data_IF_541471497385
#
_entry.id   IF_541471497385
#
_cell.length_a   1.000
_cell.length_b   1.000
_cell.length_c   1.000
_cell.angle_alpha   90.00
_cell.angle_beta   90.00
_cell.angle_gamma   90.00
#
_symmetry.space_group_name_H-M   'P 1'
#
loop_
_entity.id
_entity.type
_entity.pdbx_description
1 polymer ?
#
# COMPACT_ATOMS: atom_id res chain seq x y z
N UNK A 1 -19.51 -37.67 11.22
CA UNK A 1 -19.44 -37.23 12.18
C UNK A 1 -20.88 -36.24 11.27
N UNK A 2 -21.98 -35.96 11.28
CA UNK A 2 -23.04 -35.13 10.47
C UNK A 2 -23.51 -34.32 11.11
N UNK A 3 -23.07 -34.17 12.22
CA UNK A 3 -22.86 -32.96 13.10
C UNK A 3 -22.56 -31.61 12.16
N UNK A 4 -22.89 -30.35 12.40
CA UNK A 4 -22.40 -29.08 11.81
C UNK A 4 -21.49 -28.54 12.85
N UNK A 5 -20.85 -27.82 12.75
CA UNK A 5 -19.65 -27.65 14.24
C UNK A 5 -20.29 -26.55 14.70
N UNK A 6 -21.55 -26.09 14.52
CA UNK A 6 -21.69 -24.80 15.60
C UNK A 6 -23.12 -25.81 16.32
N UNK A 7 -23.31 -26.58 16.29
CA UNK A 7 -24.06 -27.48 17.33
C UNK A 7 -23.24 -28.79 18.59
N UNK A 8 -22.03 -28.80 18.24
CA UNK A 8 -21.15 -29.23 18.90
C UNK A 8 -21.34 -28.85 20.26
N UNK A 9 -20.91 -29.55 21.32
CA UNK A 9 -20.56 -28.60 22.60
C UNK A 9 -19.55 -27.85 22.98
N UNK A 10 -19.92 -27.05 23.72
CA UNK A 10 -18.08 -26.15 23.73
C UNK A 10 -16.89 -27.06 24.07
N UNK A 11 -17.01 -27.99 24.65
CA UNK A 11 -15.62 -28.89 25.17
C UNK A 11 -15.66 -30.31 24.23
N UNK A 12 -16.95 -30.59 23.24
CA UNK A 12 -16.20 -31.27 21.87
C UNK A 12 -15.54 -30.21 21.01
N UNK A 13 -15.47 -29.31 20.78
CA UNK A 13 -14.91 -27.91 20.43
C UNK A 13 -13.73 -27.88 20.42
N UNK A 14 -13.51 -27.55 22.14
CA UNK A 14 -12.08 -27.44 22.26
C UNK A 14 -11.33 -28.77 22.24
N UNK A 15 -12.05 -29.67 22.41
CA UNK A 15 -11.21 -30.82 22.19
C UNK A 15 -10.23 -31.40 20.71
N UNK A 16 -11.24 -30.80 19.61
CA UNK A 16 -10.78 -30.59 18.45
C UNK A 16 -9.81 -29.89 18.26
N UNK A 17 -9.88 -27.95 18.68
CA UNK A 17 -9.55 -27.40 18.56
C UNK A 17 -8.25 -27.17 19.24
N UNK A 18 -8.05 -27.61 20.17
CA UNK A 18 -7.17 -27.46 21.23
C UNK A 18 -6.08 -28.70 21.85
N UNK A 19 -6.76 -29.76 21.28
CA UNK A 19 -6.24 -31.04 21.61
C UNK A 19 -7.43 -32.00 22.92
N UNK A 20 -6.43 -32.93 23.06
CA UNK A 20 -7.47 -34.08 23.87
C UNK A 20 -6.39 -33.98 25.60
N UNK A 21 -6.09 -32.84 25.83
CA UNK A 21 -5.28 -33.00 27.26
C UNK A 21 -4.08 -33.59 27.28
N UNK A 22 -4.20 -34.79 28.54
CA UNK A 22 -2.87 -36.00 28.41
C UNK A 22 -4.05 -37.26 28.05
N UNK A 23 -5.15 -37.26 27.41
CA UNK A 23 -6.00 -38.01 26.70
C UNK A 23 -5.34 -38.92 26.04
N UNK A 24 -5.14 -39.88 25.74
CA UNK A 24 -4.26 -40.42 24.31
C UNK A 24 -5.84 -41.33 24.03
N UNK A 25 -5.48 -41.07 22.56
CA UNK A 25 -7.25 -41.29 21.50
C UNK A 25 -6.25 -42.70 20.59
N UNK A 26 -6.88 -43.54 20.22
CA UNK A 26 -6.65 -44.49 19.57
C UNK A 26 -6.95 -44.03 18.21
N UNK A 27 -5.57 -43.61 16.75
CA UNK A 27 -6.27 -43.66 15.64
C UNK A 27 -6.21 -45.24 15.42
N UNK A 28 -7.34 -44.91 14.04
CA UNK A 28 -6.65 -46.05 12.92
C UNK A 28 -6.41 -45.03 11.56
N UNK A 29 -5.19 -45.46 11.15
CA UNK A 29 -4.94 -44.87 9.60
C UNK A 29 -4.63 -45.72 8.22
N UNK A 30 -5.45 -45.93 7.67
CA UNK A 30 -5.44 -46.19 5.93
C UNK A 30 -4.40 -46.12 5.38
N UNK A 31 -3.05 -46.70 4.92
CA UNK A 31 -1.85 -46.69 4.49
C UNK A 31 -2.90 -46.56 3.21
N UNK A 32 -2.24 -45.84 2.08
CA UNK A 32 -1.98 -45.76 0.43
C UNK A 32 -1.68 -46.85 -0.06
N UNK A 33 -1.65 -48.03 0.60
CA UNK A 33 -1.03 -49.75 -0.21
C UNK A 33 -2.59 -50.25 0.48
N UNK A 34 -3.66 -50.15 0.89
CA UNK A 34 -4.50 -50.39 1.32
C UNK A 34 -4.35 -51.37 3.13
N UNK A 35 -3.24 -51.22 3.75
CA UNK A 35 -3.23 -51.86 5.05
C UNK A 35 -3.85 -50.98 6.22
N UNK A 36 -3.87 -51.48 7.10
CA UNK A 36 -4.64 -50.34 8.80
C UNK A 36 -3.85 -50.34 9.27
N UNK A 37 -3.48 -49.39 10.15
CA UNK A 37 -2.35 -49.26 11.15
C UNK A 37 -3.34 -48.34 12.47
N UNK A 38 -2.87 -49.48 13.45
CA UNK A 38 -3.79 -48.25 14.67
C UNK A 38 -2.44 -48.08 15.35
N UNK A 39 -2.36 -46.56 15.97
CA UNK A 39 -1.69 -45.64 16.94
C UNK A 39 -2.32 -45.38 18.03
N UNK A 40 -2.08 -45.82 19.40
CA UNK A 40 -2.79 -44.80 20.22
C UNK A 40 -1.68 -43.62 20.72
N UNK A 41 -1.97 -42.14 20.34
CA UNK A 41 -1.45 -40.75 20.42
C UNK A 41 -2.64 -39.96 21.70
N UNK A 42 -1.71 -38.86 22.19
CA UNK A 42 -2.33 -37.71 22.50
C UNK A 42 -2.44 -36.51 21.35
N UNK A 43 -3.75 -36.51 21.12
CA UNK A 43 -4.49 -35.58 19.86
C UNK A 43 -4.22 -34.11 20.13
N UNK A 44 -3.37 -33.42 19.86
CA UNK A 44 -2.09 -32.21 19.95
C UNK A 44 -3.69 -30.75 19.57
N UNK A 45 -4.20 -31.53 19.11
CA UNK A 45 -5.72 -30.62 18.33
C UNK A 45 -5.20 -29.48 16.93
N UNK A 46 -6.00 -29.28 16.36
CA UNK A 46 -6.15 -28.49 15.11
C UNK A 46 -5.41 -27.30 15.12
N UNK A 47 -5.31 -26.41 15.92
CA UNK A 47 -4.68 -24.88 16.04
C UNK A 47 -3.50 -25.03 16.75
N UNK A 48 -2.98 -26.10 17.65
CA UNK A 48 -1.58 -26.18 18.01
C UNK A 48 -0.72 -26.62 16.63
N UNK A 49 -1.49 -27.67 16.20
CA UNK A 49 -0.76 -28.65 14.83
C UNK A 49 -0.35 -27.60 13.62
N UNK A 50 -1.94 -26.38 13.23
CA UNK A 50 -1.00 -25.31 12.35
C UNK A 50 0.05 -24.60 12.93
N UNK A 51 -0.33 -24.02 14.10
CA UNK A 51 0.92 -23.10 15.12
C UNK A 51 2.28 -24.00 14.69
N UNK A 52 2.40 -24.90 15.10
CA UNK A 52 3.65 -25.66 15.63
C UNK A 52 4.17 -26.07 14.02
N UNK A 53 3.59 -26.87 13.07
CA UNK A 53 4.08 -26.56 12.05
C UNK A 53 4.27 -25.82 10.66
N UNK A 54 3.82 -24.32 11.36
CA UNK A 54 3.85 -23.22 10.73
C UNK A 54 5.50 -22.68 11.37
N UNK A 55 5.76 -22.97 12.35
CA UNK A 55 7.00 -22.52 13.32
C UNK A 55 8.54 -23.29 13.22
N UNK A 56 8.14 -24.58 13.16
CA UNK A 56 9.25 -25.63 13.01
C UNK A 56 9.17 -26.28 11.79
N UNK A 57 8.34 -26.45 10.79
CA UNK A 57 8.79 -26.74 9.39
C UNK A 57 9.96 -25.90 8.70
N UNK A 58 11.12 -26.72 8.02
CA UNK A 58 11.85 -25.97 7.66
C UNK A 58 11.63 -25.50 6.04
N UNK A 59 10.22 -26.43 5.81
CA UNK A 59 9.90 -25.67 4.33
C UNK A 59 9.07 -25.03 4.13
N UNK A 60 9.62 -23.94 3.26
CA UNK A 60 8.84 -22.66 3.13
C UNK A 60 7.37 -22.70 2.33
N UNK A 61 6.92 -23.78 1.58
CA UNK A 61 5.75 -24.44 1.09
C UNK A 61 4.90 -24.65 1.95
N UNK A 62 5.58 -25.29 2.97
CA UNK A 62 4.20 -25.95 3.98
C UNK A 62 3.79 -24.56 5.33
N UNK A 63 5.37 -23.52 5.36
CA UNK A 63 4.99 -22.38 5.92
C UNK A 63 3.75 -21.49 5.22
N UNK A 64 4.02 -21.42 4.02
CA UNK A 64 3.28 -20.61 3.24
C UNK A 64 1.53 -21.05 3.26
N UNK A 65 1.44 -23.07 2.84
CA UNK A 65 0.28 -23.37 3.40
C UNK A 65 -0.56 -23.53 4.53
N UNK A 66 0.17 -23.01 6.11
CA UNK A 66 -0.44 -22.93 6.72
C UNK A 66 -0.60 -21.86 7.46
N UNK A 67 -0.15 -20.62 6.86
CA UNK A 67 -0.25 -18.86 7.43
C UNK A 67 -2.07 -18.94 6.07
N UNK A 68 -2.36 -19.37 5.48
CA UNK A 68 -3.64 -19.19 4.93
C UNK A 68 -5.03 -19.16 6.29
N UNK A 69 -4.14 -20.24 7.37
CA UNK A 69 -5.40 -20.16 8.20
C UNK A 69 -4.83 -19.49 9.69
N UNK A 70 -4.15 -18.08 8.93
CA UNK A 70 -3.60 -17.53 10.20
C UNK A 70 -4.11 -16.49 9.70
N UNK A 71 -3.87 -14.97 10.84
CA UNK A 71 -3.92 -14.09 10.55
C UNK A 71 -3.13 -13.07 11.68
N UNK A 72 -2.82 -11.54 10.88
CA UNK A 72 -1.45 -10.92 11.07
C UNK A 72 -2.22 -10.15 12.39
N UNK A 73 -1.54 -10.22 13.51
CA UNK A 73 -2.50 -9.33 14.73
C UNK A 73 -1.28 -8.40 15.23
N UNK A 74 -1.41 -7.09 15.74
CA UNK A 74 -0.28 -6.35 16.27
C UNK A 74 0.16 -7.11 17.41
N UNK A 75 1.59 -6.68 17.37
CA UNK A 75 2.37 -7.40 18.40
C UNK A 75 2.20 -7.00 19.61
N UNK A 76 1.98 -7.87 20.61
CA UNK A 76 2.10 -7.29 22.13
C UNK A 76 2.96 -6.27 22.69
N UNK A 77 4.58 -6.46 22.36
CA UNK A 77 5.24 -5.84 22.95
C UNK A 77 5.64 -4.40 21.90
N UNK A 78 5.41 -3.85 21.18
CA UNK A 78 5.50 -2.68 20.28
C UNK A 78 4.13 -2.38 19.65
N UNK A 79 2.86 -2.78 20.09
CA UNK A 79 1.58 -2.59 20.09
C UNK A 79 1.75 -2.45 18.31
N UNK A 80 2.44 -2.66 17.38
CA UNK A 80 2.33 -2.45 15.58
C UNK A 80 3.55 -1.36 15.38
N UNK A 81 3.75 -0.83 16.39
CA UNK A 81 4.77 0.66 16.09
C UNK A 81 6.27 -0.09 15.31
N UNK A 82 6.66 -1.54 15.90
CA UNK A 82 7.85 -1.90 15.00
C UNK A 82 9.01 -1.37 15.45
N UNK A 83 8.86 -0.46 16.61
CA UNK A 83 10.37 -0.30 17.32
C UNK A 83 10.39 -0.68 18.83
N UNK A 84 11.83 -0.71 19.14
CA UNK A 84 11.89 -0.97 20.68
C UNK A 84 11.45 0.31 21.46
N UNK A 85 11.34 -0.16 22.90
CA UNK A 85 10.82 0.85 23.73
C UNK A 85 11.71 2.16 23.77
N UNK A 86 13.25 2.01 23.73
CA UNK A 86 13.81 2.89 24.10
C UNK A 86 13.42 3.97 22.60
N UNK A 87 13.43 3.74 21.62
CA UNK A 87 13.17 4.34 20.45
C UNK A 87 11.90 4.98 20.35
N UNK A 88 10.64 4.09 21.10
CA UNK A 88 9.57 4.72 21.54
C UNK A 88 9.26 6.02 22.66
N UNK A 89 10.35 6.14 23.36
CA UNK A 89 10.54 7.05 24.66
C UNK A 89 11.38 8.41 23.92
N UNK A 90 11.36 8.92 22.41
CA UNK A 90 12.26 9.83 22.18
C UNK A 90 10.87 10.73 21.79
N UNK A 91 10.57 11.89 22.19
CA UNK A 91 9.74 12.47 22.14
C UNK A 91 10.19 13.76 20.71
N UNK A 92 9.30 14.14 20.08
CA UNK A 92 9.59 15.79 19.65
C UNK A 92 8.02 15.90 19.43
N UNK A 93 8.09 17.60 19.86
CA UNK A 93 6.74 18.23 20.08
C UNK A 93 5.73 17.42 20.53
N UNK A 94 6.30 16.90 21.29
CA UNK A 94 5.11 15.68 22.69
C UNK A 94 4.57 14.57 22.09
N UNK A 95 5.30 14.26 20.79
CA UNK A 95 4.75 12.81 20.24
C UNK A 95 6.04 11.71 19.71
N UNK A 96 6.63 10.77 20.09
CA UNK A 96 6.89 9.38 19.56
C UNK A 96 7.02 9.73 18.14
N UNK A 97 8.02 8.88 17.30
CA UNK A 97 7.90 8.33 16.31
C UNK A 97 6.72 7.70 15.82
N UNK A 98 6.08 6.09 16.23
CA UNK A 98 5.50 6.36 16.43
C UNK A 98 3.90 6.43 16.09
N UNK A 99 3.84 7.40 16.90
CA UNK A 99 2.56 8.00 17.24
C UNK A 99 2.35 9.35 15.63
N UNK A 100 3.33 9.71 15.21
CA UNK A 100 3.16 10.85 14.06
C UNK A 100 3.28 9.63 12.69
N UNK A 101 3.52 8.88 12.78
CA UNK A 101 3.46 7.81 11.50
C UNK A 101 1.91 7.13 11.57
N UNK A 102 1.58 7.46 12.72
CA UNK A 102 -0.06 6.82 12.58
C UNK A 102 -1.31 7.88 12.27
N UNK A 103 -0.76 9.03 12.09
CA UNK A 103 -1.57 10.31 11.66
C UNK A 103 -1.62 9.99 10.01
N UNK A 104 -2.68 10.74 9.49
CA UNK A 104 -2.83 10.64 7.99
C UNK A 104 -1.95 11.87 7.30
N UNK A 105 -1.72 11.95 6.42
CA UNK A 105 -0.85 12.87 5.91
C UNK A 105 -1.02 13.95 5.67
N UNK A 106 -2.53 14.45 5.36
CA UNK A 106 -3.03 15.52 6.41
C UNK A 106 -3.16 15.70 7.73
N UNK A 107 -2.85 15.25 8.48
CA UNK A 107 -2.67 14.99 10.04
C UNK A 107 -1.31 15.52 10.22
N UNK A 108 -0.82 14.73 9.69
CA UNK A 108 1.11 14.69 9.89
C UNK A 108 1.61 16.80 9.37
N UNK A 109 1.13 16.49 8.29
CA UNK A 109 1.33 17.73 7.57
C UNK A 109 1.22 19.30 8.63
N UNK A 110 -0.26 19.17 9.34
CA UNK A 110 -0.43 20.13 9.82
C UNK A 110 0.64 20.18 11.65
N UNK A 111 0.52 18.95 12.01
CA UNK A 111 1.55 18.58 13.22
C UNK A 111 2.76 19.15 12.69
N UNK A 112 4.12 19.01 11.42
CA UNK A 112 5.01 19.68 11.37
C UNK A 112 4.93 21.06 11.28
N UNK A 113 3.87 21.61 10.47
CA UNK A 113 4.09 23.21 10.33
C UNK A 113 3.33 23.63 11.60
N UNK A 114 3.13 23.41 12.45
CA UNK A 114 2.46 24.07 13.75
C UNK A 114 3.60 23.51 15.03
N UNK A 115 4.30 22.41 14.56
CA UNK A 115 5.16 22.06 15.94
C UNK A 115 5.88 22.93 16.40
N UNK A 116 5.71 23.47 18.08
CA UNK A 116 6.82 24.35 18.53
C UNK A 116 7.98 23.81 18.47
N UNK A 117 9.15 24.29 18.49
CA UNK A 117 10.63 23.65 19.24
C UNK A 117 10.89 25.00 19.80
N UNK A 118 12.19 24.99 20.27
CA UNK A 118 12.76 25.63 21.16
C UNK A 118 13.39 26.24 19.98
N UNK A 119 14.18 27.69 19.91
CA UNK A 119 14.78 28.64 19.04
C UNK A 119 16.41 27.64 18.32
N UNK A 120 17.15 27.06 19.44
CA UNK A 120 18.15 25.91 19.31
C UNK A 120 17.33 25.18 18.14
N UNK A 121 16.60 24.58 18.73
CA UNK A 121 16.37 23.07 17.83
C UNK A 121 15.45 23.19 16.60
N UNK A 122 15.01 24.76 16.36
CA UNK A 122 14.11 24.69 15.29
C UNK A 122 15.56 25.41 14.68
N UNK A 123 16.70 26.06 15.10
CA UNK A 123 17.52 26.22 13.91
C UNK A 123 18.11 24.98 13.37
N UNK A 124 18.45 24.01 14.53
CA UNK A 124 18.72 22.77 13.48
C UNK A 124 18.12 21.76 12.99
N UNK A 125 16.53 21.99 13.26
CA UNK A 125 15.65 21.05 12.10
C UNK A 125 15.25 21.53 11.15
N UNK A 126 15.22 23.10 10.89
CA UNK A 126 15.06 24.30 10.50
C UNK A 126 14.60 23.08 8.59
N UNK A 127 15.77 23.01 8.04
CA UNK A 127 16.08 21.50 7.05
C UNK A 127 15.62 20.79 6.83
N UNK A 128 15.10 19.92 8.09
CA UNK A 128 14.88 18.25 7.58
C UNK A 128 12.95 18.92 7.88
N UNK A 129 12.75 19.90 8.85
CA UNK A 129 11.33 20.15 8.71
C UNK A 129 10.77 20.89 7.37
N UNK A 130 11.59 21.93 6.60
CA UNK A 130 11.14 21.70 5.10
C UNK A 130 11.02 20.49 4.16
N UNK A 131 11.91 20.14 4.45
CA UNK A 131 11.59 18.66 3.84
C UNK A 131 10.52 17.44 3.85
N UNK A 132 10.30 17.28 4.92
CA UNK A 132 9.45 16.26 5.66
C UNK A 132 7.75 17.48 5.11
N UNK A 133 7.60 18.57 5.17
CA UNK A 133 7.01 19.45 5.01
C UNK A 133 6.87 19.41 3.52
N UNK A 134 7.70 19.52 2.82
CA UNK A 134 7.86 19.49 1.03
C UNK A 134 7.12 18.21 0.87
N UNK A 135 7.54 17.15 1.18
CA UNK A 135 6.85 15.72 0.67
C UNK A 135 5.52 15.41 1.27
N UNK A 136 5.33 15.66 2.26
CA UNK A 136 3.99 15.65 2.60
C UNK A 136 2.34 16.08 2.17
N UNK A 137 3.06 17.56 1.97
CA UNK A 137 2.62 18.89 0.86
C UNK A 137 2.60 17.68 -0.60
N UNK A 138 3.26 17.16 -1.14
CA UNK A 138 3.38 16.48 -2.51
C UNK A 138 2.61 15.43 -2.52
N UNK A 139 2.62 14.38 -1.15
CA UNK A 139 1.68 13.61 -1.34
C UNK A 139 0.20 13.87 -1.21
N UNK A 140 -0.39 14.70 -0.83
CA UNK A 140 -1.52 16.05 -0.17
C UNK A 140 -2.18 16.37 -1.77
N UNK A 141 -1.01 17.21 -2.21
CA UNK A 141 -1.34 17.48 -4.10
C UNK A 141 -1.75 16.97 -5.01
N UNK A 142 -1.46 14.90 -5.06
CA UNK A 142 -1.44 14.10 -5.11
C UNK A 142 -2.84 13.35 -4.82
N UNK A 143 -3.72 13.44 -3.84
CA UNK A 143 -4.83 13.06 -3.57
C UNK A 143 -4.81 11.60 -2.71
N UNK A 144 -3.84 11.88 -1.84
CA UNK A 144 -3.03 10.95 -0.41
C UNK A 144 -2.96 11.35 0.70
N UNK A 145 -3.64 12.49 1.02
CA UNK A 145 -3.86 13.00 2.05
C UNK A 145 -4.34 12.40 3.28
N UNK A 146 -5.47 11.06 3.13
CA UNK A 146 -6.09 10.03 3.79
C UNK A 146 -4.79 9.45 4.07
N UNK A 147 -3.72 8.92 3.80
CA UNK A 147 -3.20 7.55 4.02
C UNK A 147 -2.64 7.87 5.19
N UNK A 148 -2.26 6.80 6.17
CA UNK A 148 -1.09 7.15 7.30
C UNK A 148 0.62 6.63 6.42
N UNK A 149 1.40 7.55 7.24
CA UNK A 149 2.85 6.73 7.20
C UNK A 149 3.72 5.70 7.25
N UNK A 150 2.33 4.84 7.84
CA UNK A 150 2.77 3.26 8.63
C UNK A 150 2.26 2.29 7.48
N UNK A 151 1.04 2.97 6.43
CA UNK A 151 0.46 1.88 5.85
C UNK A 151 0.99 1.06 5.19
N UNK A 152 0.79 -0.45 5.46
CA UNK A 152 1.61 -1.19 4.65
C UNK A 152 2.08 -1.28 2.53
N UNK A 153 3.12 -1.24 2.18
CA UNK A 153 2.88 -0.76 1.00
C UNK A 153 2.10 -1.97 -0.01
N UNK A 154 2.25 -3.06 0.23
CA UNK A 154 1.57 -3.80 -0.09
C UNK A 154 -0.25 -4.17 -0.01
N UNK A 155 -0.63 -3.60 0.46
CA UNK A 155 -2.03 -3.14 0.77
C UNK A 155 -2.33 -1.57 -0.31
N UNK A 156 -1.78 -1.07 -1.11
CA UNK A 156 -1.99 -0.28 -1.64
C UNK A 156 -2.40 -0.12 -2.86
N UNK A 157 -3.37 0.02 -3.77
CA UNK A 157 -4.12 0.15 -4.95
C UNK A 157 -2.71 0.84 -6.07
N UNK A 158 -3.34 -0.04 -7.25
CA UNK A 158 -2.24 0.58 -8.18
C UNK A 158 -2.16 2.21 -8.35
N UNK A 159 -3.13 2.87 -8.34
CA UNK A 159 -3.52 4.03 -8.82
C UNK A 159 -2.82 4.86 -7.28
N UNK A 160 -2.69 4.63 -6.26
CA UNK A 160 -2.16 4.77 -4.76
C UNK A 160 -0.60 4.77 -5.13
N UNK A 161 -0.31 3.76 -5.30
CA UNK A 161 1.18 3.67 -5.77
C UNK A 161 1.73 4.19 -6.66
N UNK A 162 1.38 4.21 -7.81
CA UNK A 162 1.85 5.25 -8.78
C UNK A 162 1.40 6.90 -8.35
N UNK A 163 0.48 7.37 -7.58
CA UNK A 163 1.06 8.60 -7.17
C UNK A 163 1.76 8.78 -6.39
N UNK A 164 2.17 8.06 -4.99
CA UNK A 164 3.54 7.83 -4.27
C UNK A 164 4.63 8.20 -4.94
N UNK A 165 4.53 6.88 -6.11
CA UNK A 165 6.02 6.98 -6.99
C UNK A 165 5.92 8.81 -7.67
N UNK A 166 4.91 9.48 -8.41
CA UNK A 166 4.74 10.65 -9.09
C UNK A 166 5.24 12.06 -8.00
N UNK A 167 4.91 11.98 -6.62
CA UNK A 167 4.75 12.63 -5.20
C UNK A 167 6.49 12.63 -5.07
N UNK A 168 7.36 11.72 -5.01
CA UNK A 168 8.62 11.20 -4.99
C UNK A 168 9.42 11.77 -6.14
N UNK A 169 9.00 11.64 -7.24
CA UNK A 169 9.57 12.63 -8.16
C UNK A 169 9.91 14.01 -7.78
N UNK A 170 8.36 14.13 -7.95
CA UNK A 170 7.97 15.67 -7.97
C UNK A 170 9.24 16.12 -6.71
N UNK A 171 9.35 15.61 -5.79
CA UNK A 171 10.46 15.54 -4.42
C UNK A 171 12.09 15.52 -4.85
N UNK A 172 12.05 15.17 -5.93
CA UNK A 172 13.39 14.65 -6.21
C UNK A 172 14.21 16.51 -7.06
N UNK A 173 13.57 17.06 -7.36
CA UNK A 173 13.37 18.41 -8.19
C UNK A 173 14.86 18.20 -8.91
N UNK A 174 14.77 17.53 -9.60
CA UNK A 174 15.32 17.07 -11.17
C UNK A 174 15.45 17.98 -11.69
N UNK A 175 16.04 18.26 -12.97
CA UNK A 175 15.79 18.97 -14.01
C UNK A 175 16.34 18.56 -15.22
N UNK A 176 15.64 18.82 -16.67
CA UNK A 176 16.31 17.87 -17.74
C UNK A 176 16.43 16.96 -17.79
N UNK A 177 14.91 16.23 -17.16
CA UNK A 177 14.31 14.74 -17.25
C UNK A 177 13.53 14.66 -17.92
N UNK A 178 13.41 13.27 -19.01
CA UNK A 178 12.16 13.25 -19.57
C UNK A 178 10.87 12.24 -18.67
N UNK A 179 10.21 12.22 -18.54
CA UNK A 179 9.01 11.75 -17.88
C UNK A 179 8.37 11.54 -18.74
N UNK A 180 8.06 10.08 -18.61
CA UNK A 180 6.90 9.30 -19.43
C UNK A 180 5.72 8.89 -18.64
N UNK A 181 4.83 9.30 -18.07
CA UNK A 181 3.83 9.14 -17.47
C UNK A 181 2.13 8.40 -18.26
N UNK A 182 1.68 7.34 -17.42
CA UNK A 182 0.59 6.44 -17.75
C UNK A 182 -0.65 6.26 -17.61
N UNK A 183 -1.96 7.05 -17.18
CA UNK A 183 -2.94 7.46 -16.99
C UNK A 183 -2.59 8.03 -15.49
N UNK A 184 -2.13 9.29 -15.28
CA UNK A 184 -1.86 9.05 -13.72
C UNK A 184 -2.90 9.68 -12.93
N UNK A 185 -4.40 9.75 -14.04
CA UNK A 185 -5.62 10.37 -13.62
C UNK A 185 -6.29 9.36 -13.13
N UNK A 186 -5.50 7.90 -13.25
CA UNK A 186 -6.73 6.41 -12.59
C UNK A 186 -6.50 6.35 -11.17
N UNK A 187 -8.26 6.33 -10.89
CA UNK A 187 -8.73 6.45 -9.57
C UNK A 187 -8.40 7.56 -9.03
N UNK A 188 -8.12 8.49 -9.46
CA UNK A 188 -8.72 9.86 -9.05
C UNK A 188 -9.87 10.36 -9.45
N UNK A 189 -10.50 11.29 -7.67
CA UNK A 189 -12.09 11.73 -8.29
C UNK A 189 -11.75 13.08 -9.26
N UNK A 190 -12.83 13.68 -9.84
CA UNK A 190 -12.77 14.69 -10.64
C UNK A 190 -11.81 15.88 -9.81
N UNK A 191 -12.35 16.21 -8.59
CA UNK A 191 -12.14 17.49 -7.51
C UNK A 191 -10.60 17.11 -7.62
N UNK A 192 -9.66 16.43 -7.89
CA UNK A 192 -8.38 16.27 -7.54
C UNK A 192 -7.59 16.09 -8.80
N UNK A 193 -8.23 16.27 -9.64
CA UNK A 193 -8.04 16.24 -11.03
C UNK A 193 -6.92 17.50 -11.20
N UNK A 194 -7.55 18.75 -11.07
CA UNK A 194 -7.05 20.19 -11.34
C UNK A 194 -5.60 19.93 -9.93
N UNK A 195 -5.33 19.44 -9.11
CA UNK A 195 -4.14 19.70 -8.31
C UNK A 195 -3.53 18.80 -8.95
N UNK A 196 -3.53 17.39 -9.94
CA UNK A 196 -3.01 16.84 -9.96
C UNK A 196 -2.42 17.32 -11.61
N UNK A 197 -3.29 17.88 -12.73
CA UNK A 197 -2.70 18.80 -13.34
C UNK A 197 -1.60 20.39 -13.07
N UNK A 198 -1.85 21.23 -12.05
CA UNK A 198 -0.99 21.89 -11.63
C UNK A 198 0.21 20.81 -10.95
N UNK A 199 0.26 20.34 -10.64
CA UNK A 199 1.34 19.51 -9.62
C UNK A 199 2.34 19.04 -11.34
N UNK A 200 1.60 18.70 -12.40
CA UNK A 200 2.45 18.00 -13.61
C UNK A 200 2.82 19.48 -14.12
N UNK A 201 1.96 20.91 -14.44
CA UNK A 201 2.88 21.83 -15.10
C UNK A 201 4.35 22.02 -13.83
N UNK A 202 4.32 22.12 -12.67
CA UNK A 202 4.90 22.40 -11.67
C UNK A 202 6.54 21.51 -12.23
N UNK A 203 6.06 20.34 -12.04
CA UNK A 203 6.73 19.21 -12.84
C UNK A 203 8.06 20.29 -14.04
N UNK A 204 7.14 20.43 -15.07
CA UNK A 204 7.65 21.00 -16.40
C UNK A 204 8.13 21.74 -16.15
N UNK A 205 7.86 23.04 -15.53
CA UNK A 205 8.25 24.43 -15.47
C UNK A 205 9.82 24.34 -14.24
N UNK A 206 9.67 23.42 -14.09
CA UNK A 206 10.85 23.16 -13.04
C UNK A 206 12.52 22.56 -14.22
N UNK A 207 12.17 22.79 -15.28
CA UNK A 207 12.52 22.23 -16.81
C UNK A 207 12.93 21.42 -17.34
N UNK A 208 11.58 20.03 -16.78
CA UNK A 208 11.49 18.75 -17.29
C UNK A 208 10.49 19.01 -18.66
N UNK A 209 10.45 17.74 -19.05
CA UNK A 209 9.59 17.65 -20.46
C UNK A 209 8.52 16.32 -19.85
N UNK A 210 7.38 16.21 -20.11
CA UNK A 210 6.43 15.45 -19.46
C UNK A 210 5.51 15.04 -20.90
N UNK A 211 5.72 13.21 -21.30
CA UNK A 211 4.61 12.84 -21.90
C UNK A 211 3.84 12.29 -20.97
N UNK A 212 2.29 12.22 -21.25
CA UNK A 212 1.26 11.79 -20.54
C UNK A 212 0.68 11.10 -21.54
N UNK A 213 0.24 9.74 -21.34
CA UNK A 213 -0.91 8.56 -21.54
C UNK A 213 -2.07 9.25 -21.07
N UNK A 214 -2.93 9.90 -21.56
CA UNK A 214 -4.28 10.09 -21.00
C UNK A 214 -5.35 10.09 -21.61
N UNK A 215 -6.73 9.76 -21.36
CA UNK A 215 -7.74 10.04 -21.80
C UNK A 215 -9.14 10.77 -21.17
N UNK A 216 -8.30 11.44 -20.25
CA UNK A 216 -9.04 12.50 -19.56
C UNK A 216 -9.30 14.09 -20.08
N UNK A 217 -10.35 14.17 -20.27
CA UNK A 217 -10.57 15.91 -21.30
C UNK A 217 -9.75 16.96 -20.17
N UNK A 218 -10.18 16.98 -18.84
CA UNK A 218 -9.24 17.97 -18.58
C UNK A 218 -8.07 18.59 -18.93
N UNK A 219 -7.57 16.72 -18.61
CA UNK A 219 -5.83 17.48 -18.71
C UNK A 219 -5.60 17.10 -20.59
N UNK A 220 -6.13 16.84 -21.38
CA UNK A 220 -6.09 16.98 -22.74
C UNK A 220 -5.87 18.14 -22.89
N UNK A 221 -6.83 18.92 -22.34
CA UNK A 221 -7.47 20.39 -22.57
C UNK A 221 -6.06 21.44 -22.03
N UNK A 222 -5.47 21.27 -20.78
CA UNK A 222 -4.94 21.70 -19.76
C UNK A 222 -3.47 21.87 -20.72
N UNK A 223 -2.85 20.30 -21.75
CA UNK A 223 -2.01 20.33 -22.67
C UNK A 223 -1.28 21.67 -23.22
N UNK A 224 0.00 21.31 -23.43
CA UNK A 224 0.49 22.32 -23.78
C UNK A 224 0.22 22.24 -25.40
N UNK A 225 1.03 20.62 -25.90
CA UNK A 225 0.71 19.79 -27.20
C UNK A 225 0.04 18.39 -26.71
N UNK A 226 -0.52 18.03 -27.76
CA UNK A 226 -1.64 16.73 -27.80
C UNK A 226 -1.61 16.16 -29.01
N UNK A 227 -0.65 14.83 -29.03
CA UNK A 227 -1.14 13.90 -30.24
C UNK A 227 -1.80 12.97 -29.82
N UNK A 228 -2.92 12.89 -31.31
CA UNK A 228 -3.62 11.87 -31.22
C UNK A 228 -3.53 10.59 -31.83
N UNK A 229 -3.15 8.72 -31.06
CA UNK A 229 -2.92 7.88 -31.85
C UNK A 229 -4.02 7.26 -32.26
N UNK A 230 -4.35 6.52 -33.30
CA UNK A 230 -5.39 5.70 -33.77
C UNK A 230 -4.93 5.40 -35.28
N UNK A 231 -6.31 5.14 -36.27
CA UNK A 231 -7.85 5.87 -35.48
C UNK A 231 -8.39 4.72 -35.18
N UNK A 232 -8.14 3.57 -34.85
CA UNK A 232 -8.88 2.08 -34.39
C UNK A 232 -7.26 1.53 -33.43
N UNK A 233 -7.54 0.85 -32.85
CA UNK A 233 -6.75 -0.40 -31.65
C UNK A 233 -6.03 -1.22 -32.92
N UNK A 234 -4.88 -2.28 -32.17
CA UNK A 234 -4.29 -3.39 -32.84
C UNK A 234 -3.48 -2.92 -34.28
N UNK A 235 -4.22 -3.91 -35.16
CA UNK A 235 -3.67 -3.57 -36.83
C UNK A 235 -4.41 -2.18 -37.48
N UNK A 236 -5.57 -1.95 -36.76
CA UNK A 236 -6.19 -0.43 -37.37
C UNK A 236 -5.57 0.59 -36.79
N UNK A 237 -4.88 0.47 -35.89
CA UNK A 237 -3.61 1.86 -34.98
C UNK A 237 -2.58 2.11 -35.67
N UNK A 238 -2.00 2.56 -34.36
CA UNK A 238 -0.29 2.85 -34.44
C UNK A 238 0.30 4.31 -35.34
N UNK A 239 -1.17 5.20 -36.44
CA UNK A 239 -0.73 5.96 -36.43
C UNK A 239 -0.58 7.17 -36.09
N UNK A 240 -0.49 8.58 -36.30
CA UNK A 240 -0.22 9.69 -35.70
C UNK A 240 -1.55 10.57 -36.36
N UNK A 241 -3.01 10.78 -35.77
CA UNK A 241 -4.01 10.89 -36.42
C UNK A 241 -4.17 12.61 -36.15
N UNK A 242 -3.90 12.81 -35.76
CA UNK A 242 -3.59 14.83 -35.29
C UNK A 242 -2.68 14.69 -34.21
N UNK A 243 -1.88 16.06 -34.21
CA UNK A 243 -0.68 16.54 -33.37
C UNK A 243 -0.96 17.89 -33.57
N UNK A 244 -0.86 18.75 -32.49
CA UNK A 244 -0.64 20.48 -31.78
C UNK A 244 -1.19 20.81 -31.01
N UNK A 245 -1.38 22.29 -30.43
CA UNK A 245 -2.39 22.61 -29.55
C UNK A 245 -3.72 22.01 -29.27
N UNK A 246 -4.24 21.74 -28.39
CA UNK A 246 -5.97 21.10 -28.14
C UNK A 246 -6.42 22.02 -28.88
N UNK A 247 -6.33 23.24 -28.77
CA UNK A 247 -7.27 23.95 -29.60
C UNK A 247 -7.44 23.84 -31.44
N UNK A 248 -6.22 23.14 -31.73
CA UNK A 248 -5.76 22.77 -33.47
C UNK A 248 -6.37 21.48 -33.59
N UNK A 249 -6.13 20.51 -32.58
CA UNK A 249 -6.19 19.01 -32.65
C UNK A 249 -8.02 18.98 -32.25
N UNK A 250 -8.71 19.82 -31.74
CA UNK A 250 -10.52 19.95 -31.52
C UNK A 250 -11.21 20.54 -32.50
N UNK A 251 -10.53 21.50 -33.39
CA UNK A 251 -10.57 21.89 -34.95
C UNK A 251 -10.74 20.64 -36.08
N UNK A 252 -10.38 19.93 -35.77
CA UNK A 252 -10.16 18.52 -36.75
C UNK A 252 -11.46 18.31 -36.73
N UNK A 253 -12.42 18.51 -37.85
CA UNK A 253 -13.74 17.76 -38.40
C UNK A 253 -13.06 16.43 -39.09
N UNK A 254 -12.90 15.81 -38.61
CA UNK A 254 -13.35 13.98 -38.86
C UNK A 254 -12.42 13.36 -38.35
N UNK A 255 -12.78 12.20 -37.54
CA UNK A 255 -12.14 11.08 -37.01
C UNK A 255 -13.86 10.23 -37.18
#
# INVERSE_FOLDING_TARGET
>A
MDKPFKKLTERQRDILLYGSGDKEIEFTFTQRQGGTRKRTMVFEGVVPNISRRFHESPSEYTREMMSKYMTELPCETCHGKRLSREALSVYVGGLNIGEVVEYSISQALNYYKNINLSEQDQAIANQILKEIISRLTFLNNVGLEYLTLNRASGTLSGGEAQRIRLATQIGSRLTGVLYVLDEPSIGLHQRDNDRLINTLKEMRDLGNTLIVVEHDDDTMRAADYLVDIGPGAGEHGGQIVSSGTPQKVMKIKNL
#
